data_IF_461702849852
#
_entry.id   IF_461702849852
#
_cell.length_a   1.000
_cell.length_b   1.000
_cell.length_c   1.000
_cell.angle_alpha   90.00
_cell.angle_beta   90.00
_cell.angle_gamma   90.00
#
_symmetry.space_group_name_H-M   'P 1'
#
loop_
_entity.id
_entity.type
_entity.pdbx_description
1 polymer ?
#
# COMPACT_ATOMS: atom_id res chain seq x y z
N UNK A 1 -0.78 43.12 -14.84
CA UNK A 1 -0.10 42.38 -14.07
C UNK A 1 1.46 41.90 -13.95
N UNK A 2 1.48 41.45 -12.80
CA UNK A 2 2.77 41.03 -12.65
C UNK A 2 3.84 40.24 -13.39
N UNK A 3 4.49 40.55 -13.70
CA UNK A 3 5.29 39.29 -14.39
C UNK A 3 5.68 38.49 -13.45
N UNK A 4 6.11 36.96 -13.68
CA UNK A 4 6.65 35.90 -13.17
C UNK A 4 7.90 36.00 -12.95
N UNK A 5 8.71 36.40 -12.11
CA UNK A 5 10.08 36.13 -12.03
C UNK A 5 10.70 34.96 -11.03
N UNK A 6 10.78 34.00 -12.13
CA UNK A 6 11.18 32.89 -11.69
C UNK A 6 12.32 32.72 -10.80
N UNK A 7 13.14 33.52 -11.07
CA UNK A 7 14.49 33.52 -10.69
C UNK A 7 14.29 33.95 -8.89
N UNK A 8 13.64 35.55 -8.82
CA UNK A 8 12.99 35.52 -7.52
C UNK A 8 12.37 34.33 -6.49
N UNK A 9 11.14 33.90 -7.26
CA UNK A 9 10.22 32.81 -6.93
C UNK A 9 11.53 31.62 -6.05
N UNK A 10 12.20 30.81 -6.77
CA UNK A 10 13.22 29.93 -6.69
C UNK A 10 14.60 30.12 -5.55
N UNK A 11 14.59 31.69 -5.50
CA UNK A 11 15.57 31.96 -4.47
C UNK A 11 14.94 32.09 -3.35
N UNK A 12 13.37 32.87 -2.83
CA UNK A 12 13.08 32.55 -1.77
C UNK A 12 12.40 32.04 -1.18
N UNK A 13 12.23 30.57 -2.18
CA UNK A 13 11.69 29.63 -1.19
C UNK A 13 12.97 28.39 -1.13
N UNK A 14 13.98 28.90 -1.76
CA UNK A 14 15.32 27.81 -1.37
C UNK A 14 15.60 29.24 0.32
N UNK A 15 15.60 30.82 0.41
CA UNK A 15 15.54 30.75 1.75
C UNK A 15 14.72 30.85 2.89
N UNK A 16 13.42 30.37 2.13
CA UNK A 16 12.68 29.93 3.41
C UNK A 16 12.43 28.53 3.71
N UNK A 17 13.81 27.63 2.73
CA UNK A 17 14.51 26.05 3.43
C UNK A 17 15.15 26.19 4.43
N UNK A 18 16.12 27.27 4.31
CA UNK A 18 17.51 27.53 4.85
C UNK A 18 16.40 27.75 6.55
N UNK A 19 15.97 28.96 6.66
CA UNK A 19 15.06 29.16 7.66
C UNK A 19 14.39 28.13 7.98
N UNK A 20 13.56 27.14 7.64
CA UNK A 20 13.11 25.89 8.01
C UNK A 20 14.11 25.17 8.63
N UNK A 21 15.40 24.98 8.29
CA UNK A 21 16.28 23.72 8.69
C UNK A 21 16.75 24.50 10.23
N UNK A 22 16.93 25.89 10.34
CA UNK A 22 17.35 26.37 11.80
C UNK A 22 15.73 26.56 12.60
N UNK A 23 15.05 26.01 12.55
CA UNK A 23 13.82 25.93 13.22
C UNK A 23 12.91 26.77 13.24
N UNK A 24 12.83 27.87 12.49
CA UNK A 24 11.78 28.89 12.22
C UNK A 24 10.97 28.19 10.84
N UNK A 25 9.80 27.91 11.50
CA UNK A 25 8.80 27.20 11.05
C UNK A 25 7.60 28.46 9.96
N UNK A 26 8.46 29.57 9.35
CA UNK A 26 7.65 30.30 8.85
C UNK A 26 7.44 30.38 7.56
N UNK A 27 5.79 30.19 6.97
CA UNK A 27 5.26 29.92 5.69
C UNK A 27 5.67 28.18 5.06
N UNK A 28 6.33 27.66 5.71
CA UNK A 28 6.20 26.22 4.90
C UNK A 28 5.28 24.97 5.13
N UNK A 29 4.84 24.09 4.21
CA UNK A 29 4.17 23.19 4.33
C UNK A 29 4.92 22.12 4.66
N UNK A 30 4.85 21.22 5.93
CA UNK A 30 5.02 19.87 6.24
C UNK A 30 4.01 18.83 5.95
N UNK A 31 4.45 17.70 5.08
CA UNK A 31 3.51 16.75 5.24
C UNK A 31 4.42 15.68 5.88
N UNK A 32 4.22 14.80 6.83
CA UNK A 32 5.00 13.85 7.30
C UNK A 32 4.27 13.11 6.59
N UNK A 33 4.77 11.66 6.22
CA UNK A 33 3.72 10.31 5.91
C UNK A 33 4.54 9.23 6.77
N UNK A 34 3.81 8.62 7.56
CA UNK A 34 4.06 7.32 8.26
C UNK A 34 3.58 6.17 7.73
N UNK A 35 4.46 5.29 7.56
CA UNK A 35 3.66 4.25 6.53
C UNK A 35 3.34 2.80 7.52
N UNK A 36 1.95 2.60 7.78
CA UNK A 36 1.81 1.59 8.94
C UNK A 36 2.71 0.15 8.43
N UNK A 37 3.47 -0.77 9.38
CA UNK A 37 4.15 -1.50 9.13
C UNK A 37 3.10 -2.83 8.85
N UNK A 38 3.85 -3.38 7.89
CA UNK A 38 3.14 -4.79 7.19
C UNK A 38 2.51 -5.97 8.53
N UNK A 39 1.26 -5.96 8.40
CA UNK A 39 0.45 -6.98 9.57
C UNK A 39 0.51 -8.32 9.04
N UNK A 40 1.28 -9.35 9.71
CA UNK A 40 1.21 -10.65 9.19
C UNK A 40 -0.71 -11.53 9.36
N UNK A 41 -1.17 -12.22 8.28
CA UNK A 41 -2.15 -12.55 8.10
C UNK A 41 -1.99 -13.76 8.96
N UNK A 42 -2.75 -14.25 10.06
CA UNK A 42 -2.68 -15.72 10.29
C UNK A 42 -3.67 -17.00 9.37
N UNK A 43 -2.98 -18.28 9.41
CA UNK A 43 -3.79 -19.04 7.82
C UNK A 43 -5.47 -18.53 7.90
N UNK A 44 -5.85 -18.96 9.23
CA UNK A 44 -7.52 -18.96 8.85
C UNK A 44 -7.94 -17.44 8.62
N UNK A 45 -7.22 -16.22 9.15
CA UNK A 45 -7.61 -14.91 8.26
C UNK A 45 -7.19 -14.89 6.71
N UNK A 46 -6.34 -15.73 6.38
CA UNK A 46 -5.82 -15.99 4.64
C UNK A 46 -7.33 -16.49 4.66
N UNK A 47 -7.60 -17.73 5.15
CA UNK A 47 -8.32 -18.27 4.37
C UNK A 47 -10.13 -17.53 4.39
N UNK A 48 -10.12 -16.85 5.13
CA UNK A 48 -11.70 -15.66 5.05
C UNK A 48 -11.36 -14.55 4.59
N UNK A 49 -9.88 -13.69 3.86
CA UNK A 49 -9.80 -13.01 3.47
C UNK A 49 -10.35 -13.21 1.88
N UNK A 50 -9.86 -14.69 1.63
CA UNK A 50 -10.29 -15.56 0.28
C UNK A 50 -11.95 -15.87 -0.08
N UNK A 51 -12.05 -16.09 0.89
CA UNK A 51 -13.97 -16.37 1.30
C UNK A 51 -14.74 -15.37 1.28
N UNK A 52 -14.46 -14.21 1.56
CA UNK A 52 -15.05 -12.69 1.64
C UNK A 52 -15.09 -12.43 0.22
N UNK A 53 -13.92 -12.80 -0.70
CA UNK A 53 -14.06 -12.65 -1.61
C UNK A 53 -14.81 -13.97 -2.87
N UNK A 54 -15.20 -14.68 -2.11
CA UNK A 54 -15.77 -15.43 -2.77
C UNK A 54 -14.96 -16.02 -3.99
N UNK A 55 -14.25 -16.59 -3.34
CA UNK A 55 -13.02 -17.49 -4.50
C UNK A 55 -12.81 -18.37 -3.83
N UNK A 56 -12.65 -19.39 -5.25
CA UNK A 56 -12.12 -20.85 -5.09
C UNK A 56 -10.33 -20.40 -4.76
N UNK A 57 -9.46 -20.93 -4.13
CA UNK A 57 -8.60 -21.53 -3.65
C UNK A 57 -7.69 -21.26 -4.69
N UNK A 58 -8.37 -22.31 -6.03
CA UNK A 58 -7.50 -21.71 -7.63
C UNK A 58 -7.60 -20.55 -7.96
N UNK A 59 -8.90 -20.09 -8.38
CA UNK A 59 -9.09 -18.67 -8.70
C UNK A 59 -8.18 -17.42 -7.18
N UNK A 60 -8.29 -17.57 -6.27
CA UNK A 60 -7.41 -16.54 -5.48
C UNK A 60 -5.97 -16.64 -5.67
N UNK A 61 -5.30 -17.84 -5.71
CA UNK A 61 -4.75 -18.22 -6.47
C UNK A 61 -3.67 -17.39 -8.08
N UNK A 62 -4.06 -17.68 -8.81
CA UNK A 62 -4.44 -16.47 -9.88
C UNK A 62 -4.29 -15.34 -9.79
N UNK A 63 -5.52 -14.89 -9.09
CA UNK A 63 -5.27 -12.94 -8.55
C UNK A 63 -4.16 -12.70 -7.80
N UNK A 64 -3.90 -13.85 -6.89
CA UNK A 64 -2.50 -13.77 -5.88
C UNK A 64 -1.27 -13.41 -7.14
N UNK A 65 -1.54 -14.12 -8.24
CA UNK A 65 -0.24 -14.19 -8.82
C UNK A 65 0.66 -15.56 -8.46
N UNK A 66 0.12 -16.60 -7.54
CA UNK A 66 1.16 -17.75 -6.87
C UNK A 66 0.48 -19.20 -7.61
N UNK A 67 0.95 -20.33 -7.28
CA UNK A 67 0.72 -21.70 -7.31
C UNK A 67 -0.38 -21.39 -6.39
N UNK A 68 -1.66 -22.76 -6.93
CA UNK A 68 -2.66 -22.74 -5.67
C UNK A 68 -1.86 -23.56 -4.80
N UNK A 69 -0.97 -24.47 -4.61
CA UNK A 69 -0.05 -25.17 -3.38
C UNK A 69 0.36 -24.09 -2.47
N UNK A 70 0.42 -22.89 -3.28
CA UNK A 70 0.87 -21.94 -2.20
C UNK A 70 0.07 -21.01 -1.42
N UNK A 71 -1.56 -21.25 -1.82
CA UNK A 71 -2.50 -21.12 -1.25
C UNK A 71 -2.86 -21.80 -0.14
N UNK A 72 -2.78 -23.12 -0.32
CA UNK A 72 -2.79 -24.28 0.52
C UNK A 72 -2.17 -24.38 1.64
N UNK A 73 -0.91 -23.73 1.41
CA UNK A 73 -0.14 -24.04 2.33
C UNK A 73 -0.04 -22.75 3.16
N UNK A 74 -0.17 -21.62 2.72
CA UNK A 74 -0.80 -20.36 3.67
C UNK A 74 -1.81 -20.56 4.36
N UNK A 75 -2.98 -21.04 3.85
CA UNK A 75 -4.36 -21.27 4.88
C UNK A 75 -4.43 -22.94 5.78
N UNK A 76 -3.14 -23.62 5.33
CA UNK A 76 -3.02 -24.47 6.38
C UNK A 76 -1.97 -24.58 7.84
N UNK A 77 -1.57 -23.01 7.37
CA UNK A 77 -0.27 -22.50 8.10
C UNK A 77 1.28 -23.40 8.27
N UNK A 78 1.36 -23.76 6.91
CA UNK A 78 2.75 -24.65 6.29
C UNK A 78 3.55 -23.59 6.60
N UNK A 79 3.25 -22.67 5.56
CA UNK A 79 4.10 -21.40 5.38
C UNK A 79 3.55 -20.19 5.58
N UNK A 80 4.29 -19.15 5.65
CA UNK A 80 3.88 -18.16 5.65
C UNK A 80 3.80 -16.98 5.06
N UNK A 81 3.17 -16.32 4.32
CA UNK A 81 3.33 -15.39 2.60
C UNK A 81 4.35 -14.12 3.04
N UNK A 82 5.18 -13.86 2.53
CA UNK A 82 5.88 -12.69 2.55
C UNK A 82 6.13 -11.64 1.46
N UNK A 83 6.45 -10.21 2.67
CA UNK A 83 6.93 -9.12 1.36
C UNK A 83 5.51 -8.94 0.90
N UNK A 84 5.69 -8.67 -0.42
CA UNK A 84 4.63 -7.81 -0.99
C UNK A 84 3.05 -8.72 -1.18
N UNK A 85 3.03 -10.46 -0.32
CA UNK A 85 2.05 -10.94 -0.40
C UNK A 85 1.60 -10.56 0.41
N UNK A 86 2.05 -9.88 1.68
CA UNK A 86 1.40 -10.09 2.84
C UNK A 86 0.51 -8.74 2.47
N UNK A 87 0.84 -7.36 1.81
CA UNK A 87 0.58 -6.30 2.04
C UNK A 87 -0.44 -6.09 1.06
N UNK A 88 -0.39 -7.40 -0.05
CA UNK A 88 -1.64 -7.89 -1.43
C UNK A 88 -2.83 -8.26 -0.60
N UNK A 89 -2.25 -9.30 0.66
CA UNK A 89 -3.22 -9.77 1.60
C UNK A 89 -3.96 -8.74 2.16
N UNK A 90 -3.47 -7.58 2.66
CA UNK A 90 -4.06 -6.66 3.50
C UNK A 90 -4.48 -5.84 2.79
N UNK A 91 -4.08 -5.12 1.69
CA UNK A 91 -5.30 -4.52 0.66
C UNK A 91 -6.19 -5.39 0.53
N UNK A 92 -6.71 -6.68 -0.12
CA UNK A 92 -7.67 -7.53 -0.20
C UNK A 92 -8.53 -7.22 1.31
N UNK A 93 -7.84 -7.39 2.27
CA UNK A 93 -8.63 -7.43 3.58
C UNK A 93 -9.37 -6.17 3.94
N UNK A 94 -8.69 -5.30 3.40
CA UNK A 94 -9.55 -4.07 3.43
C UNK A 94 -10.42 -3.68 2.61
N UNK A 95 -10.32 -3.89 1.28
CA UNK A 95 -11.20 -3.71 0.03
C UNK A 95 -11.42 -4.62 -0.53
N UNK A 96 -11.87 -5.90 -0.26
CA UNK A 96 -12.04 -6.74 -1.46
C UNK A 96 -12.96 -6.59 -3.43
N UNK A 97 -13.27 -4.81 -2.98
CA UNK A 97 -13.92 -4.77 -4.28
C UNK A 97 -12.74 -4.97 -5.53
N UNK A 98 -11.56 -4.42 -5.37
CA UNK A 98 -10.26 -4.20 -6.37
C UNK A 98 -9.77 -5.89 -6.72
N UNK A 99 -10.92 -6.60 -6.48
CA UNK A 99 -10.67 -8.10 -7.02
C UNK A 99 -11.27 -7.73 -8.50
N UNK A 100 -13.05 -7.63 -8.57
CA UNK A 100 -13.31 -7.09 -9.73
C UNK A 100 -13.16 -6.46 -10.71
N UNK A 101 -11.84 -5.77 -10.47
CA UNK A 101 -11.37 -5.30 -11.81
C UNK A 101 -10.34 -6.29 -12.23
N UNK A 102 -10.31 -7.72 -12.24
CA UNK A 102 -9.79 -8.95 -12.77
C UNK A 102 -10.35 -10.49 -12.65
N UNK A 103 -11.53 -10.19 -12.87
CA UNK A 103 -12.86 -10.82 -13.06
C UNK A 103 -13.52 -10.59 -14.68
N UNK A 104 -12.95 -11.64 -15.44
CA UNK A 104 -13.43 -11.57 -16.43
C UNK A 104 -14.46 -12.05 -16.43
N UNK A 105 -16.13 -11.31 -16.99
CA UNK A 105 -17.07 -12.23 -16.81
C UNK A 105 -17.44 -12.70 -18.19
#
# INVERSE_FOLDING_TARGET
>A
MSEFNLFESIKNGLEEAIEYEKGNSINVRVKRVKIEPIRQHTSQEIKDIRAKANLSQSAFANFMGVSKKTVEAWEAGINIPQGSSQRLLEIISKDSTILQQYIEQ
#
